data_IF_177960903550
#
_entry.id   IF_177960903550
#
_cell.length_a   1.000
_cell.length_b   1.000
_cell.length_c   1.000
_cell.angle_alpha   90.00
_cell.angle_beta   90.00
_cell.angle_gamma   90.00
#
_symmetry.space_group_name_H-M   'P 1'
#
loop_
_entity.id
_entity.type
_entity.pdbx_description
1 polymer ?
#
# COMPACT_ATOMS: atom_id res chain seq x y z
N UNK A 1 -15.59 -10.84 32.98
CA UNK A 1 -16.85 -10.23 32.12
C UNK A 1 -16.12 -9.64 31.01
N UNK A 2 -17.00 -9.92 29.79
CA UNK A 2 -16.73 -9.32 28.30
C UNK A 2 -17.88 -8.61 28.20
N UNK A 3 -17.18 -7.30 27.52
CA UNK A 3 -18.20 -6.39 26.55
C UNK A 3 -17.73 -6.30 25.30
N UNK A 4 -19.14 -6.48 24.13
CA UNK A 4 -18.98 -6.63 23.51
C UNK A 4 -19.28 -5.55 21.93
N UNK A 5 -18.43 -5.45 21.28
CA UNK A 5 -18.76 -4.40 20.19
C UNK A 5 -19.10 -4.68 18.51
N UNK A 6 -19.76 -3.79 18.15
CA UNK A 6 -19.63 -4.33 16.51
C UNK A 6 -18.64 -3.58 15.82
N UNK A 7 -18.77 -3.37 14.44
CA UNK A 7 -17.62 -2.94 13.60
C UNK A 7 -17.81 -1.28 14.01
N UNK A 8 -18.57 -0.48 14.14
CA UNK A 8 -18.75 0.63 14.30
C UNK A 8 -18.77 1.33 15.56
N UNK A 9 -18.47 0.26 16.74
CA UNK A 9 -18.12 0.31 18.16
C UNK A 9 -19.14 0.63 19.20
N UNK A 10 -20.47 0.55 18.21
CA UNK A 10 -21.28 0.11 19.31
C UNK A 10 -21.59 -0.79 20.22
N UNK A 11 -21.53 -0.72 21.48
CA UNK A 11 -22.02 -1.62 22.06
C UNK A 11 -22.88 -2.65 21.91
N UNK A 12 -22.83 -3.94 21.95
CA UNK A 12 -23.87 -4.80 21.66
C UNK A 12 -24.42 -5.41 22.84
N UNK A 13 -23.35 -5.96 23.96
CA UNK A 13 -24.16 -5.90 24.99
C UNK A 13 -22.81 -6.58 25.82
N UNK A 14 -23.19 -6.93 27.37
CA UNK A 14 -22.12 -7.32 28.75
C UNK A 14 -23.17 -8.44 29.32
N UNK A 15 -21.83 -9.47 29.53
CA UNK A 15 -22.24 -10.49 30.31
C UNK A 15 -22.49 -12.29 29.37
N UNK A 16 -22.29 -12.17 28.50
CA UNK A 16 -22.71 -13.76 27.99
C UNK A 16 -21.67 -14.79 28.26
N UNK A 17 -20.39 -14.15 28.94
CA UNK A 17 -19.30 -14.63 29.36
C UNK A 17 -19.70 -16.02 30.11
N UNK A 18 -19.49 -17.04 29.51
CA UNK A 18 -18.99 -18.24 30.72
C UNK A 18 -17.45 -17.89 31.26
N UNK A 19 -16.52 -18.06 30.49
CA UNK A 19 -14.99 -17.53 30.78
C UNK A 19 -14.44 -16.95 29.80
N UNK A 20 -13.27 -16.97 30.18
CA UNK A 20 -12.01 -16.39 29.07
C UNK A 20 -10.90 -16.54 29.39
N UNK A 21 -9.68 -17.01 28.82
CA UNK A 21 -8.35 -16.77 28.68
C UNK A 21 -7.48 -16.12 27.61
N UNK A 22 -6.14 -15.48 27.69
CA UNK A 22 -5.79 -14.83 27.24
C UNK A 22 -4.58 -14.47 27.62
N UNK A 23 -3.41 -14.21 26.56
CA UNK A 23 -2.28 -14.31 26.52
C UNK A 23 -1.89 -13.32 25.86
N UNK A 24 -0.70 -12.95 26.54
CA UNK A 24 0.02 -12.01 25.81
C UNK A 24 1.74 -11.48 25.74
N UNK A 25 2.76 -11.45 25.09
CA UNK A 25 3.74 -10.87 25.37
C UNK A 25 3.86 -9.40 25.48
N UNK A 26 4.40 -8.68 25.93
CA UNK A 26 4.68 -7.07 25.70
C UNK A 26 5.00 -6.93 24.12
N UNK A 27 4.63 -6.09 23.36
CA UNK A 27 4.95 -5.33 22.27
C UNK A 27 4.74 -6.94 20.45
N UNK A 28 3.95 -7.80 21.20
CA UNK A 28 3.33 -8.85 19.98
C UNK A 28 1.89 -9.03 20.47
N UNK A 29 2.05 -10.19 19.36
CA UNK A 29 0.06 -10.17 19.42
C UNK A 29 0.00 -11.39 20.90
N UNK A 30 -1.17 -11.04 21.20
CA UNK A 30 -2.16 -11.68 21.89
C UNK A 30 -3.12 -12.84 21.26
N UNK A 31 -3.21 -13.93 21.86
CA UNK A 31 -4.45 -14.57 21.65
C UNK A 31 -5.10 -15.52 22.81
N UNK A 32 -6.29 -15.72 22.42
CA UNK A 32 -7.72 -16.04 23.72
C UNK A 32 -8.18 -16.76 23.14
N UNK A 33 -9.39 -17.41 24.08
CA UNK A 33 -10.73 -17.91 23.43
C UNK A 33 -11.71 -17.34 24.83
N UNK A 34 -12.81 -16.88 24.65
CA UNK A 34 -14.38 -16.57 25.43
C UNK A 34 -15.02 -17.40 25.02
N UNK A 35 -15.95 -18.22 26.20
CA UNK A 35 -16.75 -18.94 26.61
C UNK A 35 -17.96 -18.23 26.38
N UNK A 36 -19.13 -18.35 25.55
CA UNK A 36 -20.20 -17.84 25.48
C UNK A 36 -21.45 -19.13 25.79
N UNK A 37 -22.40 -18.24 26.24
CA UNK A 37 -23.55 -19.64 26.62
C UNK A 37 -24.27 -18.88 25.05
N UNK A 38 -24.08 -18.11 24.43
CA UNK A 38 -24.91 -17.87 23.15
C UNK A 38 -23.93 -16.46 22.52
N UNK A 39 -23.09 -16.44 21.29
CA UNK A 39 -23.07 -15.68 20.59
C UNK A 39 -23.81 -14.50 20.23
N UNK A 40 -23.12 -12.88 20.34
CA UNK A 40 -23.57 -11.66 20.14
C UNK A 40 -23.79 -11.52 18.81
N UNK A 41 -24.58 -11.67 17.99
CA UNK A 41 -24.52 -11.03 16.74
C UNK A 41 -23.99 -10.11 16.08
N UNK A 42 -23.43 -9.76 15.22
CA UNK A 42 -22.43 -8.40 14.94
C UNK A 42 -21.49 -8.20 15.50
N UNK A 43 -21.04 -9.15 16.52
CA UNK A 43 -19.84 -8.75 17.67
C UNK A 43 -18.41 -8.58 16.72
N UNK A 44 -17.83 -7.64 16.24
CA UNK A 44 -16.31 -7.74 15.55
C UNK A 44 -15.35 -7.72 16.80
N UNK A 45 -15.50 -6.49 17.72
CA UNK A 45 -14.60 -6.42 18.87
C UNK A 45 -14.96 -6.67 20.29
N UNK A 46 -14.09 -6.73 21.52
CA UNK A 46 -14.02 -7.41 22.74
C UNK A 46 -13.58 -6.46 23.58
N UNK A 47 -13.97 -6.31 25.05
CA UNK A 47 -13.00 -5.34 25.69
C UNK A 47 -13.06 -6.93 27.47
N UNK A 48 -12.09 -7.10 27.69
CA UNK A 48 -12.04 -8.29 28.57
C UNK A 48 -11.57 -7.54 29.97
N UNK A 49 -12.54 -8.36 31.37
CA UNK A 49 -11.97 -7.52 32.08
C UNK A 49 -11.84 -8.44 33.53
N UNK A 50 -11.32 -8.15 34.29
CA UNK A 50 -11.20 -9.54 35.94
C UNK A 50 -11.82 -8.17 36.48
N UNK A 51 -12.68 -8.89 37.01
CA UNK A 51 -13.27 -7.63 38.69
C UNK A 51 -13.78 -6.31 37.31
N UNK A 52 -13.60 -5.20 38.19
CA UNK A 52 -13.81 -3.94 37.37
C UNK A 52 -12.40 -3.65 36.46
N UNK A 53 -11.36 -4.46 36.55
CA UNK A 53 -9.90 -3.97 35.70
C UNK A 53 -10.03 -4.51 34.39
N UNK A 54 -9.88 -3.77 32.92
CA UNK A 54 -9.67 -3.96 32.06
C UNK A 54 -8.23 -4.60 31.93
N UNK A 55 -8.69 -5.79 31.35
CA UNK A 55 -7.27 -6.44 31.38
C UNK A 55 -7.07 -6.16 29.66
N UNK A 56 -8.08 -6.50 28.47
CA UNK A 56 -7.38 -6.19 27.00
C UNK A 56 -8.31 -5.87 25.96
N UNK A 57 -8.58 -4.79 25.39
CA UNK A 57 -9.17 -5.06 23.77
C UNK A 57 -8.63 -6.15 22.86
N UNK A 58 -9.56 -6.47 22.56
CA UNK A 58 -9.31 -8.02 21.42
C UNK A 58 -10.58 -7.66 19.85
N UNK A 59 -10.16 -8.53 18.77
CA UNK A 59 -11.04 -8.70 17.54
C UNK A 59 -11.09 -10.31 17.86
N UNK A 60 -12.35 -10.38 17.63
CA UNK A 60 -13.29 -11.80 17.67
C UNK A 60 -13.02 -11.75 16.07
N UNK A 61 -11.77 -13.34 16.22
CA UNK A 61 -11.74 -13.92 14.88
C UNK A 61 -12.75 -15.09 14.27
N UNK A 62 -13.18 -16.14 15.18
CA UNK A 62 -13.81 -17.35 15.05
C UNK A 62 -14.70 -17.66 15.64
N UNK A 63 -15.87 -18.19 15.43
CA UNK A 63 -16.96 -18.61 16.36
C UNK A 63 -16.68 -20.12 16.16
N UNK A 64 -16.58 -21.16 17.46
CA UNK A 64 -17.19 -22.74 16.79
C UNK A 64 -18.31 -22.97 18.18
N UNK A 65 -19.73 -23.40 17.27
CA UNK A 65 -20.62 -23.59 18.29
C UNK A 65 -20.45 -25.09 18.43
N UNK A 66 -20.87 -25.01 19.83
CA UNK A 66 -20.57 -26.66 20.65
C UNK A 66 -22.56 -26.87 20.97
N UNK A 67 -22.25 -27.77 21.41
CA UNK A 67 -24.13 -28.16 21.58
C UNK A 67 -24.81 -27.16 22.93
N UNK A 68 -23.60 -26.81 23.54
CA UNK A 68 -23.64 -26.37 24.81
C UNK A 68 -23.53 -24.33 25.07
N UNK A 69 -22.56 -24.43 24.24
CA UNK A 69 -21.54 -22.99 24.41
C UNK A 69 -21.01 -22.56 22.86
N UNK A 70 -20.83 -21.42 23.25
CA UNK A 70 -20.19 -20.99 21.60
C UNK A 70 -18.60 -20.86 22.17
N UNK A 71 -17.17 -20.99 21.63
CA UNK A 71 -16.16 -20.42 21.67
C UNK A 71 -15.71 -19.73 20.59
N UNK A 72 -15.40 -18.72 21.00
CA UNK A 72 -14.97 -17.52 20.35
C UNK A 72 -13.41 -17.37 20.70
N UNK A 73 -12.71 -17.46 19.25
CA UNK A 73 -11.21 -17.10 19.26
C UNK A 73 -11.19 -16.02 18.89
N UNK A 74 -10.15 -15.08 19.56
CA UNK A 74 -9.98 -13.76 20.07
C UNK A 74 -8.22 -13.55 20.07
N UNK A 75 -8.21 -12.00 19.24
CA UNK A 75 -6.42 -12.16 19.04
C UNK A 75 -6.64 -10.63 19.40
N UNK A 76 -5.55 -9.78 19.55
CA UNK A 76 -5.51 -8.79 20.15
C UNK A 76 -5.44 -7.44 18.50
N UNK A 77 -5.88 -6.30 18.97
CA UNK A 77 -6.24 -5.34 17.43
C UNK A 77 -5.35 -5.17 16.70
N UNK A 78 -3.86 -5.78 17.08
CA UNK A 78 -2.23 -5.17 16.11
C UNK A 78 -2.54 -6.32 14.84
N UNK A 79 -3.24 -7.19 15.05
CA UNK A 79 -3.51 -8.66 14.03
C UNK A 79 -4.58 -7.56 13.38
N UNK A 80 -4.99 -6.47 13.44
CA UNK A 80 -5.65 -5.42 12.07
C UNK A 80 -4.69 -5.36 11.14
N UNK A 81 -3.45 -4.86 11.65
CA UNK A 81 -2.87 -4.00 10.81
C UNK A 81 -1.95 -5.48 9.74
N UNK A 82 -2.35 -6.41 9.90
CA UNK A 82 -1.67 -8.04 9.28
C UNK A 82 -2.41 -7.78 7.71
N UNK A 83 -3.86 -7.29 7.80
CA UNK A 83 -4.69 -7.29 7.06
C UNK A 83 -4.08 -6.65 5.63
N UNK A 84 -3.41 -5.13 6.07
CA UNK A 84 -2.61 -4.62 4.92
C UNK A 84 -1.67 -4.54 4.48
N UNK A 85 -1.11 -5.00 3.56
CA UNK A 85 -0.04 -5.09 2.69
C UNK A 85 1.22 -3.51 2.43
N UNK A 86 2.56 -3.92 2.58
CA UNK A 86 3.50 -2.67 1.99
C UNK A 86 3.44 -3.00 1.12
N UNK A 87 3.82 -1.65 0.33
CA UNK A 87 4.66 -1.88 -1.48
C UNK A 87 5.57 -2.58 -1.78
N UNK A 88 5.91 -3.48 -2.63
CA UNK A 88 7.16 -4.31 -2.88
C UNK A 88 7.99 -2.86 -2.55
N UNK A 89 9.49 -3.46 -2.11
CA UNK A 89 10.32 -2.21 -1.85
C UNK A 89 10.01 -0.91 -1.60
N UNK A 90 9.49 -0.85 -0.46
CA UNK A 90 8.49 0.90 0.28
C UNK A 90 9.87 1.94 0.73
N UNK A 91 9.83 2.64 0.14
CA UNK A 91 11.32 3.34 0.31
C UNK A 91 10.78 4.84 0.60
N UNK A 92 9.36 4.61 0.55
CA UNK A 92 8.73 6.34 1.02
C UNK A 92 8.70 6.90 2.72
N UNK A 93 9.27 5.86 3.22
CA UNK A 93 9.48 6.23 4.72
C UNK A 93 10.99 6.49 5.05
N UNK A 94 11.71 6.01 3.83
CA UNK A 94 13.67 6.38 3.98
C UNK A 94 13.55 8.17 4.41
N UNK A 95 14.46 7.66 5.43
CA UNK A 95 14.96 9.30 5.92
C UNK A 95 13.85 10.32 6.41
N UNK A 96 12.60 9.45 6.89
CA UNK A 96 11.71 10.10 7.41
C UNK A 96 11.56 10.46 9.06
N UNK A 97 11.52 10.73 9.75
CA UNK A 97 11.24 10.65 11.35
C UNK A 97 10.21 9.66 11.66
N UNK A 98 10.43 9.02 12.40
CA UNK A 98 9.85 7.83 13.20
C UNK A 98 8.38 8.05 13.39
N UNK A 99 8.23 9.33 14.09
CA UNK A 99 6.66 9.32 14.61
C UNK A 99 6.22 10.30 13.13
N UNK A 100 6.57 10.37 12.33
CA UNK A 100 5.69 10.31 10.71
C UNK A 100 5.59 8.44 10.58
N UNK A 101 6.38 7.81 10.16
CA UNK A 101 6.41 6.62 10.24
C UNK A 101 5.39 5.94 10.82
N UNK A 102 4.96 5.86 11.80
CA UNK A 102 4.35 5.08 13.13
C UNK A 102 2.58 5.54 12.34
N UNK A 103 2.78 7.23 12.61
CA UNK A 103 1.49 7.62 12.63
C UNK A 103 1.29 6.97 10.76
N UNK A 104 2.07 7.49 10.16
CA UNK A 104 1.70 6.82 8.46
C UNK A 104 0.98 5.16 8.78
N UNK A 105 1.85 4.39 9.62
CA UNK A 105 1.58 3.39 9.37
C UNK A 105 -0.25 2.86 9.75
N UNK A 106 -0.99 3.85 10.31
CA UNK A 106 -2.45 3.98 10.57
C UNK A 106 -3.29 3.80 9.26
N UNK A 107 -2.43 4.01 7.96
CA UNK A 107 -3.10 4.26 7.01
C UNK A 107 -2.95 2.87 5.94
N UNK A 108 -3.42 1.94 5.26
CA UNK A 108 -3.02 0.98 4.29
C UNK A 108 -2.86 1.92 2.66
N UNK A 109 -2.69 0.82 1.88
CA UNK A 109 -2.27 1.26 0.78
C UNK A 109 -2.89 1.04 -0.45
N UNK A 110 -2.96 1.73 -1.42
CA UNK A 110 -3.63 1.56 -2.23
C UNK A 110 -3.54 2.05 -4.00
N UNK A 111 -3.20 1.10 -5.28
CA UNK A 111 -2.48 1.58 -6.30
C UNK A 111 -2.99 1.36 -7.46
N UNK A 112 -2.70 2.28 -8.18
CA UNK A 112 -3.62 2.49 -9.29
C UNK A 112 -1.98 2.37 -10.59
N UNK A 113 -1.98 1.10 -11.46
CA UNK A 113 -1.32 1.09 -12.40
C UNK A 113 -1.61 0.72 -14.44
N UNK A 114 -0.71 1.64 -14.40
CA UNK A 114 -0.50 1.70 -16.05
C UNK A 114 0.06 1.37 -17.03
N UNK A 115 -0.22 0.37 -17.82
CA UNK A 115 1.36 -0.76 -18.20
C UNK A 115 0.58 -0.92 -20.11
N UNK A 116 -0.83 -0.30 -20.27
CA UNK A 116 -0.86 -0.42 -22.10
C UNK A 116 -1.27 0.37 -23.28
N UNK A 117 -1.45 0.67 -23.90
CA UNK A 117 -1.57 1.63 -25.11
C UNK A 117 -3.16 2.13 -24.18
N UNK A 118 -4.24 0.98 -24.81
CA UNK A 118 -5.66 1.77 -23.78
C UNK A 118 -5.31 2.09 -22.78
N UNK A 119 -4.16 1.94 -22.05
CA UNK A 119 -4.83 2.62 -19.96
C UNK A 119 -3.60 4.14 -20.81
N UNK A 120 -2.97 4.61 -21.41
CA UNK A 120 -2.69 5.39 -21.73
C UNK A 120 -3.31 6.64 -22.87
N UNK A 121 -4.06 5.83 -23.61
CA UNK A 121 -5.04 6.78 -24.30
C UNK A 121 -6.39 7.95 -23.12
N UNK A 122 -6.15 6.86 -22.41
CA UNK A 122 -6.99 8.03 -21.46
C UNK A 122 -6.56 8.88 -20.61
N UNK A 123 -5.69 9.90 -21.61
CA UNK A 123 -5.07 10.60 -20.50
C UNK A 123 -5.70 12.55 -21.51
N UNK A 124 -5.52 13.64 -20.21
CA UNK A 124 -5.89 14.80 -20.12
C UNK A 124 -5.48 15.57 -21.25
N UNK A 125 -3.92 15.63 -21.58
CA UNK A 125 -3.55 16.27 -22.24
C UNK A 125 -2.04 15.41 -22.87
N UNK A 126 -1.58 15.77 -24.09
CA UNK A 126 -0.79 15.27 -24.93
C UNK A 126 0.14 15.97 -25.63
N UNK A 127 1.88 16.41 -26.19
CA UNK A 127 1.83 17.11 -26.55
C UNK A 127 3.30 17.02 -27.10
N UNK A 128 3.82 16.78 -28.19
CA UNK A 128 4.90 16.07 -28.58
C UNK A 128 5.55 14.73 -28.18
N UNK A 129 4.17 13.79 -28.15
CA UNK A 129 4.13 12.72 -27.39
C UNK A 129 3.46 11.67 -28.62
N UNK A 130 4.13 10.35 -28.81
CA UNK A 130 3.48 9.35 -29.77
C UNK A 130 3.23 8.39 -28.94
N UNK A 131 2.36 7.22 -28.95
CA UNK A 131 2.39 6.11 -28.08
C UNK A 131 2.40 5.04 -29.78
N UNK A 132 3.15 3.88 -29.98
CA UNK A 132 3.20 3.17 -29.97
C UNK A 132 4.21 2.95 -31.73
N UNK A 133 4.90 3.22 -31.41
CA UNK A 133 6.14 2.98 -32.98
C UNK A 133 7.36 2.14 -32.81
N UNK A 134 7.65 1.33 -31.57
CA UNK A 134 8.85 0.93 -31.22
C UNK A 134 8.83 -1.02 -30.60
N UNK A 135 7.91 -0.66 -29.29
CA UNK A 135 7.29 -2.05 -28.97
C UNK A 135 5.78 -1.75 -28.62
N UNK A 136 4.85 -2.17 -28.74
CA UNK A 136 3.74 -2.49 -27.45
C UNK A 136 3.39 -1.50 -26.41
N UNK A 137 2.65 -0.35 -26.32
CA UNK A 137 2.65 0.29 -24.99
C UNK A 137 3.34 1.32 -25.06
N UNK A 138 4.46 1.64 -25.33
CA UNK A 138 5.40 2.73 -24.96
C UNK A 138 5.27 4.15 -25.29
N UNK A 139 5.52 4.65 -23.98
CA UNK A 139 4.82 6.52 -24.59
C UNK A 139 6.69 7.11 -24.69
N UNK A 140 6.46 7.95 -26.04
CA UNK A 140 7.66 8.48 -26.37
C UNK A 140 7.68 9.65 -27.19
N UNK A 141 8.72 10.46 -27.33
CA UNK A 141 8.47 11.81 -27.98
C UNK A 141 8.22 11.52 -29.65
N UNK A 142 7.69 11.96 -29.53
CA UNK A 142 6.69 12.13 -31.41
C UNK A 142 8.46 12.50 -32.29
N UNK A 143 7.98 11.50 -33.38
CA UNK A 143 8.74 12.47 -34.52
C UNK A 143 8.33 13.19 -35.68
N UNK A 144 9.11 13.74 -36.09
CA UNK A 144 8.85 14.53 -37.37
C UNK A 144 10.18 14.64 -38.47
N UNK A 145 9.46 14.81 -39.90
CA UNK A 145 10.56 14.81 -40.69
C UNK A 145 10.68 16.30 -40.74
N UNK A 146 12.01 16.89 -41.02
CA UNK A 146 12.50 17.44 -41.68
C UNK A 146 13.15 17.67 -42.68
N UNK A 147 13.44 18.34 -43.87
CA UNK A 147 14.13 18.33 -45.41
C UNK A 147 14.88 16.91 -45.55
N UNK A 148 15.79 16.46 -44.50
CA UNK A 148 16.92 15.61 -44.70
C UNK A 148 16.74 14.47 -43.96
N UNK A 149 15.80 13.95 -43.06
CA UNK A 149 15.34 13.36 -42.25
C UNK A 149 14.58 13.12 -40.91
N UNK A 150 14.13 12.03 -40.22
CA UNK A 150 13.02 12.31 -39.37
C UNK A 150 14.45 12.02 -37.89
N UNK A 151 13.39 13.27 -37.30
CA UNK A 151 14.26 13.59 -36.12
C UNK A 151 13.07 13.13 -34.68
N UNK A 152 13.58 12.98 -33.43
CA UNK A 152 12.38 13.07 -32.25
C UNK A 152 12.48 14.66 -31.66
N UNK A 153 11.21 14.91 -31.23
CA UNK A 153 11.07 16.40 -30.71
C UNK A 153 12.01 16.02 -29.80
N UNK A 154 12.44 17.17 -29.10
CA UNK A 154 13.89 17.56 -27.94
C UNK A 154 12.78 17.65 -26.75
N UNK A 155 11.53 17.99 -26.81
CA UNK A 155 10.78 17.67 -25.51
C UNK A 155 9.33 17.69 -25.51
N UNK A 156 8.68 16.76 -24.68
CA UNK A 156 6.99 16.75 -25.03
C UNK A 156 6.54 16.19 -23.51
N UNK A 157 5.18 16.30 -23.13
CA UNK A 157 4.55 15.94 -22.09
C UNK A 157 3.35 15.31 -22.42
N UNK A 158 2.49 13.95 -21.37
CA UNK A 158 1.42 13.55 -21.22
C UNK A 158 1.09 13.68 -19.47
N UNK A 159 -0.12 14.15 -20.05
CA UNK A 159 -1.11 14.37 -18.51
C UNK A 159 -2.07 13.53 -17.87
N UNK A 160 -2.11 13.10 -17.27
CA UNK A 160 -3.11 11.99 -16.51
C UNK A 160 -4.01 12.41 -15.26
N UNK A 161 -5.18 12.62 -15.10
CA UNK A 161 -5.82 12.85 -13.59
C UNK A 161 -6.65 11.22 -13.15
N UNK A 162 -6.27 11.54 -11.92
CA UNK A 162 -6.94 10.43 -10.94
C UNK A 162 -7.99 10.83 -9.94
N UNK A 163 -9.02 10.07 -9.56
CA UNK A 163 -9.48 9.77 -8.24
C UNK A 163 -8.80 9.34 -7.19
N UNK A 164 -7.88 10.08 -6.31
CA UNK A 164 -6.82 9.16 -5.42
C UNK A 164 -7.91 8.96 -3.76
N UNK A 165 -8.79 9.17 -4.48
CA UNK A 165 -9.61 9.15 -3.11
C UNK A 165 -9.44 10.17 -1.84
N UNK A 166 -10.08 10.29 -0.33
CA UNK A 166 -9.57 11.31 0.51
C UNK A 166 -8.22 11.29 0.62
N UNK A 167 -7.49 12.86 0.84
CA UNK A 167 -6.36 12.39 1.39
C UNK A 167 -5.57 12.24 2.46
N UNK A 168 -4.76 11.23 2.99
CA UNK A 168 -4.45 10.83 4.24
C UNK A 168 -3.24 10.45 4.59
N UNK A 169 -2.56 10.74 3.87
CA UNK A 169 -1.09 10.69 3.75
C UNK A 169 -0.29 10.58 2.73
N UNK A 170 0.95 10.76 2.36
CA UNK A 170 1.76 10.59 1.09
C UNK A 170 1.68 10.02 0.10
N UNK A 171 1.44 10.32 -1.15
CA UNK A 171 1.31 9.38 -2.22
C UNK A 171 2.73 9.83 -2.80
N UNK A 172 2.87 8.51 -4.03
CA UNK A 172 4.00 8.87 -4.50
C UNK A 172 3.51 8.29 -6.12
N UNK A 173 4.50 8.35 -7.12
CA UNK A 173 4.45 7.72 -8.56
C UNK A 173 5.82 7.03 -8.79
N UNK A 174 6.05 6.44 -8.89
CA UNK A 174 7.15 4.90 -9.79
C UNK A 174 6.85 4.99 -11.39
N UNK A 175 7.72 4.64 -12.03
CA UNK A 175 7.81 4.59 -13.27
C UNK A 175 8.82 3.33 -13.50
N UNK A 176 8.75 2.77 -14.51
CA UNK A 176 9.80 2.26 -15.44
C UNK A 176 10.61 3.01 -16.94
N UNK A 177 11.17 3.23 -17.07
CA UNK A 177 12.03 3.93 -18.11
C UNK A 177 12.68 3.04 -19.25
N UNK A 178 13.02 3.37 -19.95
CA UNK A 178 14.64 3.22 -20.68
C UNK A 178 15.00 4.38 -21.05
N UNK A 179 16.01 5.01 -20.35
CA UNK A 179 16.80 6.28 -20.75
C UNK A 179 18.18 6.27 -21.01
N UNK A 180 18.61 7.07 -21.77
CA UNK A 180 19.95 7.25 -22.03
C UNK A 180 20.29 8.51 -21.18
N UNK A 181 22.15 8.52 -21.78
CA UNK A 181 22.58 9.84 -20.91
C UNK A 181 22.19 11.65 -21.40
N UNK A 182 21.51 11.08 -22.53
CA UNK A 182 21.00 12.53 -23.29
C UNK A 182 19.29 12.46 -22.99
N UNK A 183 18.91 11.47 -22.15
CA UNK A 183 17.35 11.06 -22.36
C UNK A 183 16.92 10.94 -20.52
N UNK A 184 15.94 11.97 -20.37
CA UNK A 184 15.23 11.55 -19.31
C UNK A 184 13.80 11.48 -18.95
N UNK A 185 12.89 11.37 -18.24
CA UNK A 185 11.75 11.62 -17.43
C UNK A 185 11.39 12.48 -16.54
N UNK A 186 11.00 13.73 -16.44
CA UNK A 186 10.77 14.11 -15.03
C UNK A 186 9.03 14.45 -14.59
N UNK A 187 8.58 14.40 -13.53
CA UNK A 187 7.10 14.66 -13.25
C UNK A 187 6.98 15.82 -12.75
N UNK A 188 5.77 16.22 -12.87
CA UNK A 188 5.32 17.36 -12.16
C UNK A 188 3.66 16.71 -11.60
N UNK A 189 3.30 17.14 -10.70
CA UNK A 189 1.77 17.12 -10.17
C UNK A 189 1.38 18.05 -9.42
N UNK A 190 -0.01 18.25 -9.75
CA UNK A 190 -0.92 19.33 -8.79
C UNK A 190 -2.01 18.49 -8.78
N UNK A 191 -2.76 19.16 -7.64
CA UNK A 191 -4.23 18.40 -7.12
C UNK A 191 -5.20 19.85 -7.24
N UNK A 192 -6.75 19.25 -7.07
CA UNK A 192 -7.88 19.66 -7.23
C UNK A 192 -9.13 19.24 -6.41
N UNK A 193 -9.74 20.00 -5.36
CA UNK A 193 -11.53 19.40 -4.75
C UNK A 193 -12.37 18.82 -5.60
N UNK A 194 -12.17 19.11 -6.80
CA UNK A 194 -12.96 18.78 -7.68
C UNK A 194 -12.35 18.22 -8.97
N UNK A 195 -13.77 17.03 -9.56
CA UNK A 195 -12.94 16.25 -10.51
C UNK A 195 -12.50 17.00 -11.72
N UNK A 196 -11.21 16.65 -11.91
CA UNK A 196 -10.51 16.82 -13.10
C UNK A 196 -11.15 16.19 -14.69
N UNK A 197 -11.41 17.23 -15.75
CA UNK A 197 -11.92 16.65 -16.58
C UNK A 197 -11.11 17.50 -18.05
N UNK A 198 -10.67 18.76 -17.42
CA UNK A 198 -9.61 19.28 -18.71
C UNK A 198 -8.52 19.82 -18.02
N UNK A 199 -7.01 19.87 -18.60
CA UNK A 199 -6.06 20.45 -18.48
C UNK A 199 -6.42 22.02 -17.89
N UNK A 200 -7.64 22.49 -18.37
CA UNK A 200 -7.81 24.39 -17.63
C UNK A 200 -8.06 23.97 -15.86
N UNK A 201 -8.39 22.69 -15.58
CA UNK A 201 -9.09 22.83 -14.24
C UNK A 201 -7.91 22.43 -13.26
N UNK A 202 -6.52 22.57 -13.59
CA UNK A 202 -5.57 22.34 -12.82
C UNK A 202 -4.22 23.54 -13.35
N UNK A 203 -3.30 23.88 -12.61
CA UNK A 203 -2.10 24.78 -12.76
C UNK A 203 -1.13 23.93 -12.95
N UNK A 204 -0.23 23.81 -13.61
CA UNK A 204 1.20 23.23 -13.26
C UNK A 204 2.25 24.71 -13.27
N UNK A 205 2.11 25.93 -13.75
CA UNK A 205 3.23 27.15 -14.00
C UNK A 205 4.15 26.68 -12.71
N UNK A 206 3.38 26.54 -11.81
CA UNK A 206 4.45 27.13 -10.15
C UNK A 206 5.09 26.02 -9.73
N UNK A 207 4.47 24.22 -10.90
CA UNK A 207 4.86 23.26 -10.15
C UNK A 207 6.10 23.10 -10.04
N UNK A 208 7.06 22.21 -9.58
CA UNK A 208 8.68 22.03 -10.06
C UNK A 208 8.58 20.77 -10.16
N UNK A 209 9.16 20.48 -11.41
CA UNK A 209 9.53 19.17 -12.00
C UNK A 209 10.78 18.70 -11.09
N UNK A 210 9.86 17.11 -10.74
CA UNK A 210 10.85 15.93 -10.26
C UNK A 210 11.08 15.20 -10.70
N UNK A 211 12.30 14.52 -10.67
CA UNK A 211 13.34 13.51 -11.05
C UNK A 211 13.54 12.12 -10.46
N UNK A 212 14.15 11.10 -10.54
CA UNK A 212 14.86 10.52 -9.65
C UNK A 212 16.19 10.52 -9.89
N UNK A 213 16.71 9.88 -8.95
CA UNK A 213 18.59 9.43 -8.85
C UNK A 213 18.87 9.01 -10.55
N UNK A 214 19.41 9.90 -11.52
CA UNK A 214 20.18 8.66 -12.62
C UNK A 214 21.04 8.46 -12.06
N UNK A 215 21.85 8.36 -11.52
CA UNK A 215 23.16 7.60 -10.85
C UNK A 215 22.54 6.28 -10.04
N UNK A 216 21.31 6.02 -9.84
CA UNK A 216 21.29 4.70 -9.22
C UNK A 216 20.48 3.86 -10.23
N UNK A 217 20.39 3.08 -10.64
CA UNK A 217 19.64 1.87 -11.44
C UNK A 217 18.28 1.13 -11.31
N UNK A 218 17.07 2.01 -12.22
CA UNK A 218 15.47 2.03 -12.25
C UNK A 218 15.58 2.28 -10.55
N UNK A 219 15.88 3.44 -10.36
CA UNK A 219 15.43 4.45 -8.89
C UNK A 219 14.15 4.96 -9.45
N UNK A 220 13.74 5.27 -10.39
CA UNK A 220 12.63 5.45 -10.84
C UNK A 220 11.48 4.30 -10.81
N UNK A 221 11.72 3.54 -10.59
CA UNK A 221 10.87 1.86 -10.20
C UNK A 221 10.90 1.45 -8.88
N UNK A 222 11.34 2.13 -7.97
CA UNK A 222 11.76 1.82 -7.18
C UNK A 222 11.60 2.79 -5.55
N UNK A 223 12.04 4.16 -5.68
CA UNK A 223 11.54 5.01 -5.22
C UNK A 223 10.75 6.08 -5.56
N UNK A 224 10.55 6.33 -7.18
CA UNK A 224 9.88 7.17 -7.72
C UNK A 224 9.94 8.47 -6.77
N UNK A 225 8.74 9.15 -7.44
CA UNK A 225 8.59 10.66 -6.65
C UNK A 225 7.52 11.27 -6.01
N UNK A 226 7.25 11.77 -5.19
CA UNK A 226 6.26 12.22 -4.08
C UNK A 226 5.43 13.09 -5.31
N UNK A 227 3.93 12.92 -4.95
CA UNK A 227 3.02 13.49 -6.11
C UNK A 227 1.95 14.22 -5.22
N UNK A 228 1.20 15.48 -5.14
CA UNK A 228 0.01 15.71 -4.60
C UNK A 228 -0.34 15.37 -3.64
N UNK A 229 -0.41 15.15 -2.25
CA UNK A 229 -1.50 14.38 -1.58
C UNK A 229 -2.22 14.97 -0.74
N UNK A 230 -2.29 16.31 -1.05
CA UNK A 230 -3.28 17.32 -0.27
C UNK A 230 -4.63 17.44 -0.73
N UNK A 231 -4.89 17.11 -2.17
CA UNK A 231 -6.41 16.92 -2.65
C UNK A 231 -6.54 15.85 -2.73
N UNK A 232 -8.52 15.26 -3.77
CA UNK A 232 -8.64 13.95 -3.77
C UNK A 232 -8.22 13.96 -5.25
N UNK A 233 -8.41 14.93 -5.88
CA UNK A 233 -8.29 14.88 -7.73
C UNK A 233 -6.82 15.37 -7.73
N UNK A 234 -6.20 14.46 -8.60
CA UNK A 234 -4.17 14.57 -8.74
C UNK A 234 -4.01 14.52 -9.93
N UNK A 235 -3.71 15.81 -10.62
CA UNK A 235 -3.55 15.44 -11.99
C UNK A 235 -1.66 15.15 -12.09
N UNK A 236 -1.25 14.23 -12.86
CA UNK A 236 0.69 13.65 -13.38
C UNK A 236 0.74 13.97 -14.12
N UNK A 237 1.76 15.20 -14.92
CA UNK A 237 2.47 15.40 -15.88
C UNK A 237 3.73 14.71 -16.14
N UNK A 238 3.66 13.93 -16.98
CA UNK A 238 5.20 12.85 -17.55
C UNK A 238 5.94 14.24 -19.06
N UNK A 239 6.89 14.65 -18.04
CA UNK A 239 7.81 15.46 -19.35
C UNK A 239 9.01 14.51 -19.76
N UNK A 240 9.05 14.22 -20.82
CA UNK A 240 10.41 13.67 -21.72
C UNK A 240 10.96 14.44 -22.21
N UNK A 241 12.28 14.63 -21.88
CA UNK A 241 13.04 15.34 -22.60
C UNK A 241 14.33 14.14 -23.28
N UNK A 242 15.22 15.20 -24.47
CA UNK A 242 16.00 14.84 -24.99
C UNK A 242 17.33 16.40 -25.30
N UNK A 243 18.44 16.07 -24.26
CA UNK A 243 19.08 17.03 -24.12
C UNK A 243 20.41 16.67 -24.57
N UNK A 244 21.24 18.45 -25.19
CA UNK A 244 22.93 18.07 -25.41
C UNK A 244 22.50 17.24 -27.08
N UNK A 245 21.66 17.57 -27.99
CA UNK A 245 21.30 17.11 -28.69
C UNK A 245 22.56 17.36 -29.76
N UNK A 246 22.74 16.16 -30.39
CA UNK A 246 23.93 16.25 -31.77
C UNK A 246 23.14 15.31 -32.45
N UNK A 247 22.60 16.35 -33.13
CA UNK A 247 21.69 15.81 -34.45
C UNK A 247 22.43 14.70 -35.65
N UNK A 248 23.98 15.38 -35.75
CA UNK A 248 24.91 14.77 -36.43
C UNK A 248 25.50 12.94 -35.93
N UNK A 249 25.78 13.18 -34.29
CA UNK A 249 26.03 11.52 -33.63
C UNK A 249 24.87 11.36 -33.44
N UNK A 250 24.07 11.69 -32.93
CA UNK A 250 22.94 11.00 -32.24
C UNK A 250 22.18 10.52 -33.45
N UNK A 251 22.33 9.03 -34.16
CA UNK A 251 21.31 8.56 -34.92
C UNK A 251 21.78 6.60 -34.96
N UNK A 252 20.08 6.65 -34.93
CA UNK A 252 20.05 4.82 -34.71
C UNK A 252 19.17 4.75 -36.42
N UNK A 253 19.21 3.24 -36.87
CA UNK A 253 18.82 2.60 -37.57
C UNK A 253 17.74 2.26 -37.31
N UNK A 254 16.16 2.22 -37.11
CA UNK A 254 15.03 2.00 -37.21
C UNK A 254 14.48 1.39 -38.16
N UNK A 255 13.64 0.34 -37.65
CA UNK A 255 12.43 0.00 -38.47
C UNK A 255 11.42 0.70 -38.27
N UNK A 256 11.21 1.41 -39.03
CA UNK A 256 9.91 2.34 -38.85
C UNK A 256 8.70 1.62 -39.79
N UNK A 257 7.37 2.35 -39.76
CA UNK A 257 6.28 1.89 -40.46
C UNK A 257 6.39 3.27 -41.18
N UNK A 258 6.28 2.89 -42.89
CA UNK A 258 5.93 3.76 -43.96
C UNK A 258 4.62 4.20 -44.06
N UNK A 259 3.94 5.55 -44.44
CA UNK A 259 2.80 6.07 -45.17
C UNK A 259 2.02 4.51 -45.58
N UNK A 260 2.27 3.92 -45.88
CA UNK A 260 1.55 2.30 -45.97
C UNK A 260 1.41 1.28 -45.04
N UNK A 261 1.90 1.73 -44.21
CA UNK A 261 2.07 0.62 -43.02
C UNK A 261 3.37 -0.34 -42.97
N UNK A 262 3.66 -0.15 -43.57
CA UNK A 262 5.37 -1.26 -44.37
C UNK A 262 6.43 -0.92 -42.99
N UNK A 263 7.01 -2.07 -42.80
CA UNK A 263 7.93 -1.66 -41.86
C UNK A 263 9.40 -1.57 -43.03
N UNK A 264 10.19 -0.23 -42.72
CA UNK A 264 11.23 0.15 -43.63
C UNK A 264 12.29 0.48 -42.20
N UNK A 265 13.32 0.17 -43.12
CA UNK A 265 14.88 0.85 -42.15
C UNK A 265 14.54 2.26 -42.35
N UNK A 266 15.11 2.93 -41.95
CA UNK A 266 15.20 4.45 -41.74
C UNK A 266 16.34 4.64 -40.50
N UNK A 267 17.04 5.87 -41.04
CA UNK A 267 18.07 6.50 -40.16
C UNK A 267 17.25 7.62 -39.56
N UNK A 268 16.76 7.10 -38.14
CA UNK A 268 16.04 8.37 -37.47
C UNK A 268 17.37 8.82 -36.35
N UNK A 269 16.85 10.59 -36.27
CA UNK A 269 18.27 11.26 -35.07
C UNK A 269 17.48 11.70 -34.43
N UNK A 270 18.24 11.28 -33.51
CA UNK A 270 18.08 11.78 -32.03
C UNK A 270 17.87 10.20 -30.96
N UNK A 271 17.73 10.93 -29.84
CA UNK A 271 16.94 9.73 -29.01
C UNK A 271 16.14 10.32 -28.54
N UNK A 272 15.19 8.84 -27.65
CA UNK A 272 13.66 8.91 -27.45
C UNK A 272 13.76 8.66 -25.85
N UNK A 273 13.28 9.28 -24.43
CA UNK A 273 13.20 8.67 -23.55
C UNK A 273 12.28 7.63 -23.95
N UNK A 274 11.71 6.50 -23.27
CA UNK A 274 10.53 5.60 -23.21
C UNK A 274 9.84 5.46 -21.84
N UNK A 275 9.11 5.78 -21.65
CA UNK A 275 7.86 5.39 -20.46
C UNK A 275 7.02 3.92 -20.59
N UNK A 276 7.51 3.27 -19.62
CA UNK A 276 6.75 1.77 -19.84
C UNK A 276 5.71 1.31 -19.77
N UNK A 277 5.79 1.86 -18.27
CA UNK A 277 4.78 1.82 -17.28
C UNK A 277 4.87 2.56 -15.90
N UNK A 278 3.36 2.96 -15.25
CA UNK A 278 3.56 3.20 -14.26
C UNK A 278 2.53 3.25 -13.33
N UNK A 279 3.04 3.35 -11.67
CA UNK A 279 2.33 2.86 -10.86
C UNK A 279 1.96 4.44 -9.64
N UNK A 280 0.98 4.76 -9.23
CA UNK A 280 0.69 5.41 -8.09
C UNK A 280 0.15 4.82 -7.37
N UNK A 281 1.00 5.19 -6.11
CA UNK A 281 0.55 4.64 -4.39
C UNK A 281 0.44 5.58 -3.68
N UNK A 282 -1.01 5.47 -3.22
CA UNK A 282 -2.02 6.02 -2.44
C UNK A 282 -2.15 5.34 -1.45
N UNK A 283 -2.91 6.07 -0.28
CA UNK A 283 -3.11 5.90 1.32
C UNK A 283 -4.54 5.58 1.12
N UNK A 284 -4.98 4.61 2.08
CA UNK A 284 -6.00 4.49 2.32
C UNK A 284 -6.42 4.29 3.86
N UNK A 285 -7.79 5.08 4.48
CA UNK A 285 -7.44 4.80 6.08
C UNK A 285 -8.34 3.70 6.59
N UNK A 286 -7.93 3.03 7.22
CA UNK A 286 -7.98 1.53 8.00
C UNK A 286 -8.96 2.23 9.34
N UNK A 287 -9.15 0.55 9.97
CA UNK A 287 -10.23 0.97 10.99
C UNK A 287 -9.50 1.70 12.21
N UNK A 288 -8.25 2.04 12.23
CA UNK A 288 -7.58 2.64 13.33
C UNK A 288 -7.45 4.16 13.67
N UNK A 289 -8.57 4.97 14.19
CA UNK A 289 -7.55 5.93 14.78
C UNK A 289 -6.03 6.57 15.30
N UNK A 290 -4.97 7.31 14.76
CA UNK A 290 -4.57 7.47 15.32
C UNK A 290 -4.87 8.59 16.49
N UNK A 291 -4.11 8.77 17.89
CA UNK A 291 -4.24 9.46 18.96
C UNK A 291 -2.98 10.17 19.27
N UNK A 292 -3.43 11.38 20.04
CA UNK A 292 -1.97 12.24 20.16
C UNK A 292 -1.01 11.35 20.84
N UNK A 293 0.24 11.19 20.59
CA UNK A 293 1.46 10.87 21.49
C UNK A 293 2.39 12.27 21.25
N UNK A 294 2.38 11.80 23.28
CA UNK A 294 3.28 13.50 23.64
C UNK A 294 4.84 13.53 23.71
N UNK A 295 5.43 12.15 23.55
CA UNK A 295 7.09 11.88 23.71
C UNK A 295 7.01 11.79 21.87
N UNK A 296 7.92 12.49 21.19
CA UNK A 296 8.34 12.46 20.05
C UNK A 296 9.13 11.65 19.93
N UNK A 297 9.62 10.73 19.03
CA UNK A 297 10.86 9.73 18.54
C UNK A 297 11.87 10.33 17.96
N UNK A 298 12.50 11.07 18.19
CA UNK A 298 12.91 11.98 17.28
C UNK A 298 13.94 11.45 15.89
N UNK A 299 14.44 10.02 16.14
CA UNK A 299 14.77 9.60 15.00
C UNK A 299 14.54 9.22 13.76
N UNK A 300 15.67 9.15 12.76
CA UNK A 300 15.16 9.51 11.54
C UNK A 300 15.60 7.32 11.46
N UNK A 301 13.79 7.12 10.28
CA UNK A 301 14.10 5.98 9.77
C UNK A 301 15.52 5.70 8.43
N UNK A 302 16.05 4.72 8.75
CA UNK A 302 17.39 4.41 7.75
C UNK A 302 17.63 3.14 7.91
N UNK A 303 17.83 2.67 6.98
CA UNK A 303 18.79 0.89 6.61
C UNK A 303 17.47 -0.13 7.30
N UNK A 304 16.02 -0.02 6.71
CA UNK A 304 15.29 -0.91 7.14
C UNK A 304 14.62 -0.93 5.92
N UNK A 305 14.50 -2.40 5.66
CA UNK A 305 14.10 -2.80 4.42
C UNK A 305 12.73 -3.30 4.37
N UNK A 306 11.79 -2.99 3.61
CA UNK A 306 10.13 -3.15 3.59
C UNK A 306 9.41 -3.62 2.26
N UNK A 307 9.95 -4.78 2.09
CA UNK A 307 9.40 -5.89 0.90
C UNK A 307 8.61 -6.73 1.47
N UNK A 308 7.66 -7.22 0.74
CA UNK A 308 6.67 -8.14 0.81
C UNK A 308 5.93 -7.91 2.32
N UNK A 309 5.70 -7.51 3.12
CA UNK A 309 5.28 -7.46 4.46
C UNK A 309 3.99 -6.86 4.73
N UNK A 310 3.40 -7.25 5.89
CA UNK A 310 2.12 -6.41 6.59
C UNK A 310 2.53 -5.32 7.11
N UNK A 311 2.43 -3.97 7.22
CA UNK A 311 1.97 -2.60 8.11
C UNK A 311 2.67 -3.46 9.81
N UNK A 312 1.91 -4.15 10.17
CA UNK A 312 2.34 -4.75 11.63
C UNK A 312 3.84 -5.43 11.32
N UNK A 313 4.41 -6.08 10.12
CA UNK A 313 5.73 -6.81 10.53
C UNK A 313 6.52 -5.56 10.14
N UNK A 314 5.95 -4.24 9.29
CA UNK A 314 6.94 -3.23 9.14
C UNK A 314 7.40 -2.73 10.42
N UNK A 315 6.24 -2.42 11.35
CA UNK A 315 6.31 -1.92 12.94
C UNK A 315 7.29 -3.17 13.48
N UNK A 316 6.95 -4.06 13.23
CA UNK A 316 7.83 -5.26 14.01
C UNK A 316 9.51 -4.81 13.59
N UNK A 317 9.83 -4.58 11.98
CA UNK A 317 11.16 -4.33 11.42
C UNK A 317 11.41 -3.42 12.25
N UNK A 318 10.71 -1.94 12.08
CA UNK A 318 11.48 -0.94 12.71
C UNK A 318 11.52 -1.32 14.36
N UNK A 319 10.91 -1.60 15.32
CA UNK A 319 11.10 -2.07 16.35
C UNK A 319 12.46 -3.06 16.47
N UNK A 320 12.75 -3.79 15.94
CA UNK A 320 14.52 -4.28 15.55
C UNK A 320 15.14 -3.32 15.85
N UNK A 321 15.01 -1.91 15.89
CA UNK A 321 16.21 -1.10 15.19
C UNK A 321 16.02 -0.47 15.99
N UNK A 322 14.58 0.80 16.49
CA UNK A 322 14.60 1.50 17.36
C UNK A 322 13.79 1.19 18.70
N UNK A 323 13.87 1.77 19.28
CA UNK A 323 13.00 1.73 21.25
C UNK A 323 11.87 2.48 21.37
N UNK A 324 10.60 1.67 20.86
CA UNK A 324 9.45 2.56 21.18
C UNK A 324 8.23 1.23 21.60
N UNK A 325 7.34 1.36 22.36
CA UNK A 325 6.14 1.32 22.85
C UNK A 325 5.13 1.24 21.81
N UNK A 326 3.82 0.43 21.12
CA UNK A 326 2.94 1.25 20.86
C UNK A 326 1.99 0.01 21.82
N UNK A 327 0.57 0.79 21.62
CA UNK A 327 -0.83 0.19 22.12
C UNK A 327 -1.89 0.47 20.96
N UNK A 328 -2.65 -0.92 21.04
CA UNK A 328 -3.64 -0.91 20.19
C UNK A 328 -4.46 -0.68 21.73
N UNK A 329 -5.62 -0.31 21.35
CA UNK A 329 -7.42 -0.35 22.30
C UNK A 329 -8.26 -0.05 21.44
N UNK A 330 -9.28 -0.20 22.43
CA UNK A 330 -10.63 0.66 22.27
C UNK A 330 -11.15 1.79 22.92
N UNK A 331 -11.60 3.09 22.38
CA UNK A 331 -11.67 4.16 22.56
C UNK A 331 -13.45 4.56 21.74
N UNK A 332 -14.41 4.05 22.74
CA UNK A 332 -15.65 4.58 22.21
C UNK A 332 -16.30 3.18 21.03
N UNK A 333 -15.75 2.23 21.97
CA UNK A 333 -15.54 0.85 20.36
C UNK A 333 -14.96 1.01 19.34
N UNK A 334 -14.48 1.80 19.16
CA UNK A 334 -13.06 2.27 17.42
C UNK A 334 -11.70 1.74 18.04
N UNK A 335 -11.32 1.12 17.43
CA UNK A 335 -9.79 0.77 17.05
C UNK A 335 -9.32 2.25 17.31
N UNK A 336 -7.78 2.44 18.27
CA UNK A 336 -7.14 3.24 18.02
C UNK A 336 -5.47 2.88 18.55
N UNK A 337 -4.96 3.51 17.55
CA UNK A 337 -3.49 2.93 17.82
C UNK A 337 -2.55 4.54 18.34
N UNK A 338 -1.93 3.85 19.50
CA UNK A 338 -0.83 5.07 20.06
C UNK A 338 0.67 4.28 20.25
N UNK A 339 1.77 5.01 20.35
CA UNK A 339 2.78 4.95 20.61
C UNK A 339 3.52 6.16 20.70
N UNK A 340 4.83 5.77 21.62
CA UNK A 340 5.73 6.43 22.53
C UNK A 340 6.63 5.57 22.40
N UNK A 341 8.13 6.78 22.85
CA UNK A 341 9.25 6.11 23.54
C UNK A 341 9.24 5.05 24.63
N UNK A 342 8.18 5.62 26.03
CA UNK A 342 7.99 4.37 26.58
C UNK A 342 6.45 4.83 26.80
N UNK A 343 5.36 4.02 26.81
CA UNK A 343 4.33 3.92 27.36
C UNK A 343 3.71 3.52 28.66
N UNK A 344 5.12 2.88 29.71
CA UNK A 344 5.10 2.49 30.89
C UNK A 344 5.25 4.02 31.57
N UNK A 345 3.79 3.91 32.34
CA UNK A 345 3.42 4.81 33.10
C UNK A 345 4.32 4.67 34.96
N UNK A 346 4.18 3.32 34.92
CA UNK A 346 4.40 2.80 35.94
C UNK A 346 4.71 1.22 35.91
N UNK A 347 6.23 1.18 36.39
CA UNK A 347 6.50 -0.44 35.79
C UNK A 347 5.92 -1.62 36.74
N UNK A 348 5.51 -1.19 37.77
CA UNK A 348 5.22 -2.71 38.59
C UNK A 348 3.44 -2.90 38.62
N UNK A 349 2.54 -1.84 37.77
CA UNK A 349 1.35 -2.39 37.71
C UNK A 349 1.47 -3.27 36.03
N UNK A 350 2.23 -2.85 35.53
CA UNK A 350 2.13 -3.96 33.91
C UNK A 350 2.83 -5.22 34.26
N UNK A 351 3.87 -5.38 35.31
CA UNK A 351 4.33 -6.35 35.40
C UNK A 351 3.37 -7.58 35.98
N UNK A 352 2.35 -6.70 36.92
CA UNK A 352 1.16 -8.37 37.53
C UNK A 352 0.32 -8.45 36.57
N UNK A 353 0.03 -8.08 35.63
CA UNK A 353 -1.27 -8.45 34.23
C UNK A 353 -0.54 -8.77 33.40
N UNK A 354 0.32 -9.10 33.10
CA UNK A 354 1.04 -10.16 31.97
C UNK A 354 1.72 -10.95 32.08
N UNK A 355 1.13 -12.02 31.70
CA UNK A 355 1.20 -13.53 31.86
C UNK A 355 2.35 -13.86 31.28
N UNK A 356 3.33 -14.09 32.11
CA UNK A 356 4.74 -14.33 31.91
C UNK A 356 4.86 -15.91 31.83
N UNK A 357 5.62 -16.42 30.89
CA UNK A 357 5.90 -17.85 30.46
C UNK A 357 6.52 -18.65 31.58
N UNK A 358 6.76 -18.01 32.19
CA UNK A 358 7.85 -18.63 33.58
C UNK A 358 7.25 -18.03 35.35
N UNK A 359 5.83 -17.67 35.31
CA UNK A 359 5.70 -17.23 36.61
C UNK A 359 4.98 -18.60 37.71
N UNK A 360 5.77 -19.43 38.45
CA UNK A 360 5.51 -20.20 39.13
C UNK A 360 3.66 -20.50 40.06
N UNK A 361 3.57 -19.17 40.48
CA UNK A 361 2.16 -19.04 41.37
C UNK A 361 1.13 -19.02 40.36
N UNK A 362 1.20 -19.29 39.31
CA UNK A 362 0.03 -19.24 38.23
C UNK A 362 0.20 -20.35 37.25
N UNK A 363 0.61 -21.40 37.71
CA UNK A 363 1.16 -22.56 36.68
C UNK A 363 -0.58 -23.79 36.56
N UNK A 364 -1.20 -23.50 37.27
CA UNK A 364 -2.98 -23.68 36.26
C UNK A 364 -3.89 -23.20 35.42
N UNK A 365 -3.15 -21.74 35.35
CA UNK A 365 -3.62 -21.28 33.98
C UNK A 365 -2.75 -21.40 32.35
N UNK A 366 -1.45 -22.13 32.94
CA UNK A 366 -0.50 -22.25 31.91
C UNK A 366 -0.29 -23.82 31.45
N UNK A 367 -1.19 -24.73 31.14
CA UNK A 367 -1.20 -25.66 30.77
C UNK A 367 -2.52 -25.63 29.76
N UNK A 368 -2.26 -24.91 28.29
CA UNK A 368 -2.94 -25.10 27.67
C UNK A 368 -1.68 -25.46 26.26
N UNK A 369 -1.87 -26.89 25.68
CA UNK A 369 -1.01 -27.15 25.06
C UNK A 369 -1.44 -26.14 23.54
N UNK A 370 -0.48 -25.29 22.97
CA UNK A 370 -0.53 -25.00 21.94
C UNK A 370 -0.41 -26.21 21.02
N UNK A 371 -1.84 -26.44 20.95
CA UNK A 371 -2.16 -27.58 19.17
C UNK A 371 -2.64 -25.57 18.38
N UNK A 372 -1.36 -25.70 17.18
CA UNK A 372 -1.64 -24.92 16.13
C UNK A 372 -3.57 -25.08 15.95
N UNK A 373 -3.77 -23.74 16.40
CA UNK A 373 -5.25 -23.32 15.75
C UNK A 373 -4.62 -23.37 14.24
N UNK A 374 -5.50 -24.19 13.38
CA UNK A 374 -5.15 -24.18 12.07
C UNK A 374 -5.64 -23.02 11.86
N UNK A 375 -4.95 -21.91 11.02
CA UNK A 375 -5.32 -20.57 10.71
C UNK A 375 -6.00 -20.81 9.72
N UNK A 376 -7.45 -20.74 9.67
CA UNK A 376 -8.38 -20.98 8.27
C UNK A 376 -8.13 -19.83 7.96
N UNK A 377 -7.50 -19.57 7.11
CA UNK A 377 -6.99 -18.19 6.44
C UNK A 377 -7.85 -17.46 6.30
N UNK A 378 -7.73 -16.31 7.00
CA UNK A 378 -9.17 -14.97 7.08
C UNK A 378 -9.62 -15.06 5.63
N UNK A 379 -10.98 -15.11 5.00
CA UNK A 379 -11.39 -15.06 3.37
C UNK A 379 -10.96 -14.02 3.12
N UNK A 380 -9.62 -13.94 2.44
CA UNK A 380 -9.23 -12.87 1.43
C UNK A 380 -9.98 -12.03 0.78
N UNK A 381 -10.21 -10.76 0.61
CA UNK A 381 -11.24 -10.30 -0.24
C UNK A 381 -10.82 -8.70 -0.63
N UNK A 382 -9.75 -8.78 -1.08
CA UNK A 382 -8.96 -8.04 -1.66
C UNK A 382 -7.46 -8.98 -2.12
N UNK A 383 -7.24 -9.03 -3.40
CA UNK A 383 -6.05 -9.91 -4.27
C UNK A 383 -5.31 -8.84 -4.82
N UNK A 384 -3.90 -8.68 -4.52
CA UNK A 384 -2.92 -7.69 -5.39
C UNK A 384 -2.41 -9.23 -6.31
N UNK A 385 -2.45 -9.08 -7.79
CA UNK A 385 -2.37 -10.00 -8.55
C UNK A 385 -0.72 -9.28 -9.31
N UNK A 386 0.36 -10.09 -9.79
CA UNK A 386 1.56 -9.69 -10.48
C UNK A 386 1.66 -10.70 -11.25
N UNK A 387 1.64 -10.82 -12.24
CA UNK A 387 2.45 -11.78 -13.71
C UNK A 387 3.29 -11.31 -14.21
N UNK A 388 3.58 -11.46 -15.32
CA UNK A 388 5.12 -11.73 -16.09
C UNK A 388 5.54 -10.07 -15.81
N UNK A 389 6.73 -9.42 -15.52
CA UNK A 389 7.62 -8.50 -15.43
C UNK A 389 8.61 -8.33 -14.34
N UNK A 390 9.55 -7.60 -14.11
CA UNK A 390 9.95 -7.23 -13.16
C UNK A 390 9.92 -5.57 -12.67
N UNK A 391 10.21 -5.79 -11.31
CA UNK A 391 9.63 -4.26 -10.74
C UNK A 391 7.91 -3.71 -11.04
N UNK A 392 8.09 -2.55 -11.45
CA UNK A 392 7.43 -1.75 -12.01
C UNK A 392 6.46 -2.48 -13.16
N UNK A 393 7.71 -3.24 -14.42
CA UNK A 393 6.54 -3.51 -15.44
C UNK A 393 6.09 -4.82 -15.04
N UNK A 394 5.89 -5.29 -14.37
CA UNK A 394 4.73 -6.51 -13.60
C UNK A 394 3.63 -6.18 -14.18
N UNK A 395 2.49 -7.10 -14.74
CA UNK A 395 1.53 -6.66 -15.30
C UNK A 395 0.66 -6.95 -13.67
N UNK A 396 -0.25 -5.62 -13.25
CA UNK A 396 -0.82 -6.18 -12.06
C UNK A 396 -1.94 -5.59 -12.25
N UNK A 397 -3.19 -6.62 -11.63
CA UNK A 397 -4.38 -6.44 -11.39
C UNK A 397 -4.54 -6.10 -10.13
N UNK A 398 -5.69 -5.92 -9.36
CA UNK A 398 -6.58 -5.75 -7.93
C UNK A 398 -7.86 -6.28 -8.06
N UNK A 399 -7.76 -7.01 -7.14
CA UNK A 399 -9.46 -7.67 -7.62
C UNK A 399 -10.07 -7.33 -6.21
N UNK A 400 -11.28 -7.38 -5.93
CA UNK A 400 -11.86 -5.94 -6.50
C UNK A 400 -10.98 -4.82 -7.22
N UNK A 401 -11.57 -4.23 -8.55
CA UNK A 401 -10.47 -3.28 -9.05
C UNK A 401 -11.12 -2.12 -8.33
N UNK A 402 -12.49 -2.00 -6.99
CA UNK A 402 -12.26 -0.87 -6.15
C UNK A 402 -13.08 -1.61 -5.24
N UNK A 403 -13.23 -1.23 -3.86
CA UNK A 403 -13.22 -1.81 -2.66
C UNK A 403 -13.31 -3.21 -2.09
N UNK A 404 -14.33 -4.02 -1.76
CA UNK A 404 -13.60 -5.00 -1.35
C UNK A 404 -14.77 -6.49 -1.98
N UNK A 405 -14.36 -7.85 -2.27
CA UNK A 405 -15.01 -8.64 -2.74
C UNK A 405 -16.93 -9.10 -1.83
N UNK A 406 -16.86 -8.59 -1.18
CA UNK A 406 -18.14 -8.79 0.41
C UNK A 406 -18.85 -7.06 0.75
N UNK A 407 -17.90 -6.38 0.83
CA UNK A 407 -17.87 -4.87 1.20
C UNK A 407 -17.81 -5.39 3.02
N UNK A 408 -17.08 -6.06 2.99
CA UNK A 408 -16.74 -6.34 4.42
C UNK A 408 -15.31 -5.71 5.06
N UNK A 409 -14.60 -5.44 5.99
CA UNK A 409 -13.62 -5.09 6.15
C UNK A 409 -12.66 -6.06 5.33
N UNK A 410 -11.16 -5.06 4.95
CA UNK A 410 -10.20 -5.44 4.03
C UNK A 410 -9.32 -6.48 4.82
N UNK A 411 -9.26 -7.71 3.75
CA UNK A 411 -8.01 -8.31 4.29
C UNK A 411 -7.63 -8.77 2.58
N UNK A 412 -6.18 -8.18 2.59
CA UNK A 412 -4.92 -8.33 1.38
C UNK A 412 -4.28 -9.46 1.59
N UNK A 413 -4.10 -10.25 0.31
CA UNK A 413 -3.55 -11.16 0.41
C UNK A 413 -2.91 -10.91 -1.55
N UNK A 414 -1.40 -11.25 -2.21
CA UNK A 414 -0.90 -11.62 -3.26
C UNK A 414 -0.61 -12.88 -3.99
N UNK A 415 -1.07 -12.82 -4.91
CA UNK A 415 -0.99 -14.00 -5.82
C UNK A 415 0.03 -13.37 -7.06
N UNK A 416 0.73 -14.12 -7.67
CA UNK A 416 1.86 -13.94 -8.81
C UNK A 416 2.03 -15.58 -9.27
N UNK A 417 1.62 -14.86 -10.80
CA UNK A 417 1.74 -15.87 -11.72
C UNK A 417 2.92 -15.18 -13.21
N UNK A 418 4.03 -15.23 -12.97
CA UNK A 418 4.95 -14.54 -13.91
C UNK A 418 5.33 -15.47 -15.26
N UNK A 419 4.26 -16.26 -15.29
CA UNK A 419 3.86 -16.84 -16.72
C UNK A 419 2.83 -15.91 -17.59
N UNK A 420 1.97 -15.52 -16.55
CA UNK A 420 0.81 -14.94 -17.07
C UNK A 420 1.36 -13.50 -18.00
N UNK A 421 0.54 -13.26 -19.27
CA UNK A 421 0.97 -11.99 -20.28
C UNK A 421 0.37 -11.08 -20.33
N UNK A 422 -0.94 -11.14 -20.03
CA UNK A 422 -2.01 -10.50 -19.80
C UNK A 422 -2.57 -10.07 -18.90
N UNK A 423 -3.35 -9.31 -18.99
CA UNK A 423 -4.27 -8.59 -17.35
C UNK A 423 -6.02 -9.38 -17.38
N UNK A 424 -6.47 -9.64 -18.53
CA UNK A 424 -7.65 -10.34 -18.42
C UNK A 424 -7.46 -11.58 -17.68
N UNK A 425 -6.28 -12.44 -18.44
CA UNK A 425 -5.70 -13.95 -18.13
C UNK A 425 -5.70 -13.73 -16.65
N UNK A 426 -4.83 -12.69 -15.80
CA UNK A 426 -4.67 -12.65 -14.83
C UNK A 426 -5.49 -11.93 -13.80
N UNK A 427 -6.31 -11.44 -14.20
CA UNK A 427 -7.88 -11.35 -13.55
C UNK A 427 -8.61 -12.59 -13.13
N UNK A 428 -8.78 -13.35 -14.37
CA UNK A 428 -9.28 -14.82 -14.61
C UNK A 428 -8.94 -15.29 -13.65
N UNK A 429 -8.01 -15.61 -13.42
CA UNK A 429 -7.05 -16.85 -12.35
C UNK A 429 -6.81 -15.98 -11.17
N UNK A 430 -7.10 -14.55 -10.78
CA UNK A 430 -7.12 -14.26 -9.58
C UNK A 430 -8.47 -14.50 -9.04
N UNK A 431 -8.99 -13.95 -9.87
CA UNK A 431 -10.95 -14.34 -9.12
C UNK A 431 -11.01 -15.59 -8.69
N UNK A 432 -10.23 -16.41 -9.49
CA UNK A 432 -10.74 -18.13 -9.33
C UNK A 432 -9.93 -18.56 -7.92
N UNK A 433 -8.78 -17.79 -7.56
CA UNK A 433 -7.70 -17.82 -6.48
C UNK A 433 -8.74 -17.20 -4.95
N UNK A 434 -9.51 -16.44 -5.50
CA UNK A 434 -10.40 -15.63 -4.28
C UNK A 434 -11.91 -16.32 -4.06
N UNK A 435 -12.55 -17.47 -4.62
CA UNK A 435 -13.72 -18.14 -4.83
C UNK A 435 -13.14 -19.57 -4.22
#
# INVERSE_FOLDING_TARGET
MVLFFDTNGKRIGRGFDIGWRFSQKRNKEGSGNIELAKYPIGAKYATLYKGQEKIKDVVIQENSIGKSSVKTNVKTLETLFKNYKVPQNWHGWDNKPIDFVLSDCINGFDYIQKSSVEEFSHYLEKENIEFNKIKDGDIHLEMYEDEVSIKYKIEGHITFAFDLGEPCSERFIRWAESVGEKTYIEIQSTGSDRPIHSIDDVDFSSIPCLSCNRGVENDSSIRGVQIDSTHRYVAVRFILKYINVDWINDFATYKVYNASNVLVDRTVRGFTPVLRTFEIITRKRTEFVLEPYFNSIPQILQGVEFSSCTIWDAIQKIRKKYKFDTECYLKDGKPCFNFNSSLVKNKEKQEAFMLRANDKENNQLNNTSIKELKQDVQKVNVLHCYGEGEKSNKIYVRIPDVGTVDNLPTVEDVFTDTKIKTKEKLKEKGEKVLK
#
